data_IF_975606625398
#
_entry.id   IF_975606625398
#
_cell.length_a   1.000
_cell.length_b   1.000
_cell.length_c   1.000
_cell.angle_alpha   90.00
_cell.angle_beta   90.00
_cell.angle_gamma   90.00
#
_symmetry.space_group_name_H-M   'P 1'
#
loop_
_entity.id
_entity.type
_entity.pdbx_description
1 polymer ?
#
# COMPACT_ATOMS: atom_id res chain seq x y z
N UNK A 1 33.40 2.00 -15.64
CA UNK A 1 33.52 0.78 -16.51
C UNK A 1 32.74 -0.55 -15.92
N UNK A 2 32.38 -0.34 -14.60
CA UNK A 2 30.87 -1.68 -14.25
C UNK A 2 30.15 -1.83 -14.79
N UNK A 3 29.34 -0.65 -15.23
CA UNK A 3 27.69 -0.38 -15.98
C UNK A 3 27.92 -1.74 -17.08
N UNK A 4 29.28 -1.34 -18.18
CA UNK A 4 29.85 -2.17 -19.26
C UNK A 4 29.36 -3.69 -18.78
N UNK A 5 30.33 -3.94 -17.77
CA UNK A 5 30.55 -5.40 -17.54
C UNK A 5 29.36 -5.37 -17.13
N UNK A 6 28.56 -4.76 -16.22
CA UNK A 6 26.92 -5.51 -15.69
C UNK A 6 26.36 -5.78 -16.61
N UNK A 7 26.07 -4.97 -18.15
CA UNK A 7 25.57 -5.67 -18.92
C UNK A 7 25.69 -6.93 -19.49
N UNK A 8 27.39 -7.06 -19.80
CA UNK A 8 27.68 -8.38 -20.45
C UNK A 8 27.19 -9.41 -19.39
N UNK A 9 28.03 -9.10 -18.07
CA UNK A 9 27.32 -10.03 -17.24
C UNK A 9 26.05 -10.37 -17.11
N UNK A 10 25.04 -9.71 -17.21
CA UNK A 10 23.44 -9.84 -17.57
C UNK A 10 23.08 -10.89 -18.62
N UNK A 11 23.37 -10.60 -19.74
CA UNK A 11 23.68 -11.24 -20.84
C UNK A 11 24.22 -13.12 -20.88
N UNK A 12 25.47 -12.91 -19.93
CA UNK A 12 26.00 -14.35 -19.78
C UNK A 12 25.19 -15.57 -19.05
N UNK A 13 24.19 -14.80 -18.44
CA UNK A 13 23.14 -15.42 -16.95
C UNK A 13 21.97 -16.35 -18.16
N UNK A 14 21.75 -15.79 -19.60
CA UNK A 14 21.43 -16.79 -20.59
C UNK A 14 22.06 -17.88 -20.54
N UNK A 15 23.51 -17.71 -20.80
CA UNK A 15 24.05 -19.06 -21.40
C UNK A 15 24.43 -19.90 -20.22
N UNK A 16 24.62 -19.45 -19.12
CA UNK A 16 24.47 -20.53 -17.55
C UNK A 16 23.10 -20.71 -17.84
N UNK A 17 21.97 -20.26 -17.87
CA UNK A 17 20.87 -21.38 -17.69
C UNK A 17 20.37 -21.99 -19.21
N UNK A 18 20.76 -21.91 -20.05
CA UNK A 18 20.71 -22.36 -21.11
C UNK A 18 21.97 -23.60 -21.41
N UNK A 19 22.95 -23.76 -20.86
CA UNK A 19 24.19 -24.73 -19.88
C UNK A 19 23.97 -25.29 -18.96
N UNK A 20 23.63 -25.46 -17.98
CA UNK A 20 23.30 -25.93 -16.65
C UNK A 20 25.17 -26.29 -16.27
N UNK A 21 25.99 -26.66 -17.03
CA UNK A 21 27.47 -27.00 -16.54
C UNK A 21 28.34 -25.76 -17.16
N UNK A 22 27.72 -24.81 -18.11
CA UNK A 22 28.65 -23.89 -17.81
C UNK A 22 28.40 -22.57 -16.91
N UNK A 23 29.42 -22.67 -16.24
CA UNK A 23 29.70 -21.55 -15.34
C UNK A 23 30.43 -20.10 -16.03
N UNK A 24 29.54 -19.21 -17.08
CA UNK A 24 30.11 -18.53 -18.34
C UNK A 24 30.21 -17.27 -17.39
N UNK A 25 29.16 -17.06 -16.74
CA UNK A 25 28.79 -15.80 -15.96
C UNK A 25 29.79 -15.46 -14.59
N UNK A 26 29.92 -16.49 -13.86
CA UNK A 26 30.63 -16.15 -12.77
C UNK A 26 32.06 -16.69 -13.01
N UNK A 27 32.70 -16.99 -14.30
CA UNK A 27 33.96 -17.37 -15.11
C UNK A 27 34.58 -15.81 -15.56
N UNK A 28 33.49 -15.20 -15.88
CA UNK A 28 33.45 -13.67 -16.65
C UNK A 28 33.88 -12.89 -15.30
N UNK A 29 32.59 -12.48 -14.65
CA UNK A 29 32.61 -12.17 -13.30
C UNK A 29 34.10 -11.70 -12.13
N UNK A 30 35.04 -13.05 -12.44
CA UNK A 30 36.37 -13.29 -11.78
C UNK A 30 36.97 -12.97 -12.45
N UNK A 31 37.19 -12.72 -13.89
CA UNK A 31 38.40 -12.78 -14.36
C UNK A 31 38.27 -10.95 -15.07
N UNK A 32 37.40 -10.51 -14.73
CA UNK A 32 37.08 -9.03 -14.73
C UNK A 32 36.93 -7.77 -13.39
N UNK A 33 37.30 -8.57 -12.63
CA UNK A 33 37.36 -7.95 -11.41
C UNK A 33 36.19 -7.72 -11.17
N UNK A 34 34.52 -8.00 -11.19
CA UNK A 34 33.39 -7.51 -11.36
C UNK A 34 33.00 -7.63 -9.74
N UNK A 35 32.51 -6.71 -9.01
CA UNK A 35 31.96 -6.78 -7.90
C UNK A 35 30.83 -7.38 -7.28
N UNK A 36 30.82 -8.13 -6.72
CA UNK A 36 29.91 -8.92 -6.23
C UNK A 36 28.22 -8.16 -5.86
N UNK A 37 28.26 -6.64 -5.51
CA UNK A 37 26.98 -6.26 -5.43
C UNK A 37 26.46 -6.39 -6.30
N UNK A 38 27.29 -5.75 -8.10
CA UNK A 38 26.93 -5.72 -9.28
C UNK A 38 26.57 -7.36 -9.67
N UNK A 39 26.86 -8.05 -9.05
CA UNK A 39 26.69 -9.33 -9.58
C UNK A 39 25.20 -9.82 -9.04
N UNK A 40 24.80 -9.58 -7.48
CA UNK A 40 23.84 -9.44 -6.78
C UNK A 40 22.53 -8.93 -7.75
N UNK A 41 23.17 -7.53 -7.81
CA UNK A 41 22.13 -6.85 -8.82
C UNK A 41 21.53 -6.99 -9.85
N UNK A 42 22.43 -7.20 -10.75
CA UNK A 42 22.17 -8.43 -11.88
C UNK A 42 21.44 -9.41 -12.65
N UNK A 43 21.55 -10.79 -11.64
CA UNK A 43 21.75 -11.92 -11.13
C UNK A 43 19.50 -11.73 -10.81
N UNK A 44 19.25 -10.82 -10.05
CA UNK A 44 17.89 -10.05 -8.95
C UNK A 44 16.99 -9.39 -10.60
N UNK A 45 17.93 -8.92 -11.07
CA UNK A 45 17.07 -7.99 -12.32
C UNK A 45 16.83 -9.20 -13.22
N UNK A 46 17.71 -9.90 -13.42
CA UNK A 46 17.52 -10.73 -14.62
C UNK A 46 15.85 -12.09 -14.56
N UNK A 47 16.08 -12.48 -13.03
CA UNK A 47 15.21 -13.04 -12.68
C UNK A 47 13.73 -12.32 -12.55
N UNK A 48 14.03 -11.15 -12.53
CA UNK A 48 12.32 -10.56 -12.71
C UNK A 48 12.00 -10.25 -13.95
N UNK A 49 12.85 -10.77 -14.75
CA UNK A 49 12.51 -10.09 -16.30
C UNK A 49 12.50 -11.57 -17.12
N UNK A 50 12.14 -12.80 -16.32
CA UNK A 50 11.97 -13.53 -16.62
C UNK A 50 10.80 -14.36 -15.74
N UNK A 51 10.01 -13.48 -14.82
CA UNK A 51 9.27 -13.61 -13.77
C UNK A 51 9.05 -14.43 -12.64
N UNK A 52 10.33 -14.68 -12.74
CA UNK A 52 10.60 -15.69 -11.36
C UNK A 52 10.92 -14.28 -9.96
N UNK A 53 9.76 -13.89 -10.18
CA UNK A 53 9.93 -12.92 -8.73
C UNK A 53 10.53 -13.77 -7.60
N UNK A 54 10.04 -14.55 -6.77
CA UNK A 54 10.30 -15.42 -5.41
C UNK A 54 11.68 -15.28 -4.86
N UNK A 55 12.58 -15.53 -6.05
CA UNK A 55 14.06 -16.00 -6.22
C UNK A 55 14.17 -14.28 -6.50
N UNK A 56 14.07 -13.84 -7.28
CA UNK A 56 14.48 -11.90 -7.44
C UNK A 56 14.51 -11.66 -6.25
N UNK A 57 13.44 -11.65 -5.71
CA UNK A 57 13.33 -11.11 -3.95
C UNK A 57 14.38 -11.44 -2.92
N UNK A 58 15.46 -12.68 -3.31
CA UNK A 58 16.47 -12.95 -2.39
C UNK A 58 18.03 -12.10 -2.79
N UNK A 59 17.80 -11.51 -4.31
CA UNK A 59 18.85 -10.99 -4.57
C UNK A 59 18.59 -9.21 -4.54
N UNK A 60 17.33 -8.79 -5.09
CA UNK A 60 17.56 -7.82 -4.96
C UNK A 60 16.77 -6.91 -3.73
N UNK A 61 16.82 -7.50 -2.41
CA UNK A 61 16.63 -7.22 -1.27
C UNK A 61 17.94 -7.08 -0.58
N UNK A 62 18.76 -7.65 -0.84
CA UNK A 62 20.24 -7.82 -0.56
C UNK A 62 20.78 -6.72 0.08
N UNK A 63 21.34 -6.39 1.16
CA UNK A 63 21.74 -5.08 2.52
C UNK A 63 22.70 -4.50 1.65
N UNK A 64 23.42 -5.70 0.90
CA UNK A 64 25.03 -4.77 0.23
C UNK A 64 24.68 -3.76 -1.03
N UNK A 65 23.27 -3.91 -1.69
CA UNK A 65 22.67 -2.96 -2.96
C UNK A 65 22.25 -1.54 -2.18
N UNK A 66 22.69 -1.02 -3.29
CA UNK A 66 22.31 0.58 -3.11
C UNK A 66 20.68 0.35 -3.83
N UNK A 67 19.70 1.32 -2.90
CA UNK A 67 18.15 1.32 -3.20
C UNK A 67 17.79 2.19 -4.65
N UNK A 68 18.90 2.26 -5.12
CA UNK A 68 18.68 3.17 -6.45
C UNK A 68 17.13 2.96 -7.27
N UNK A 69 17.19 1.65 -7.79
CA UNK A 69 15.80 1.26 -8.62
C UNK A 69 14.85 0.34 -7.59
N UNK A 70 14.56 1.11 -6.42
CA UNK A 70 13.37 0.54 -5.11
C UNK A 70 12.28 1.11 -5.98
N UNK A 71 11.84 2.25 -6.63
CA UNK A 71 10.58 2.35 -7.59
C UNK A 71 10.21 1.64 -8.04
N UNK A 72 11.26 1.46 -9.08
CA UNK A 72 11.23 0.33 -10.20
C UNK A 72 10.88 -1.09 -10.11
N UNK A 73 11.65 -1.96 -8.83
CA UNK A 73 11.53 -2.65 -8.46
C UNK A 73 10.12 -2.95 -7.32
N UNK A 74 9.56 -2.09 -6.64
CA UNK A 74 8.24 -2.07 -6.15
C UNK A 74 7.09 -1.61 -7.45
N UNK A 75 7.27 -1.26 -8.25
CA UNK A 75 6.12 -1.00 -9.32
C UNK A 75 6.12 -2.19 -10.26
N UNK A 76 7.14 -2.87 -10.45
CA UNK A 76 7.17 -4.00 -11.27
C UNK A 76 6.48 -5.31 -10.19
N UNK A 77 6.71 -5.62 -8.92
CA UNK A 77 6.50 -6.54 -7.91
C UNK A 77 4.70 -5.88 -7.77
N UNK A 78 4.34 -4.89 -7.52
CA UNK A 78 2.96 -4.76 -7.50
C UNK A 78 1.95 -5.25 -8.77
N UNK A 79 2.46 -4.41 -9.93
CA UNK A 79 1.71 -4.51 -10.89
C UNK A 79 1.46 -6.07 -11.45
N UNK A 80 2.74 -7.16 -10.79
CA UNK A 80 2.81 -8.67 -11.11
C UNK A 80 2.00 -9.52 -9.75
N UNK A 81 1.35 -8.78 -8.92
CA UNK A 81 0.70 -9.47 -8.23
C UNK A 81 -0.14 -10.17 -8.18
N UNK A 82 -0.46 -11.31 -8.50
CA UNK A 82 -1.45 -11.68 -8.94
C UNK A 82 -2.58 -12.28 -7.67
N UNK A 83 -4.10 -12.35 -7.79
CA UNK A 83 -5.08 -12.33 -6.90
C UNK A 83 -4.79 -11.04 -5.46
N UNK A 84 -3.80 -10.08 -6.11
CA UNK A 84 -4.32 -9.30 -5.06
C UNK A 84 -3.24 -9.70 -4.02
N UNK A 85 -1.55 -10.67 -4.41
CA UNK A 85 -0.96 -11.20 -3.27
C UNK A 85 0.01 -9.74 -3.60
N UNK A 86 -0.03 -9.06 -2.72
CA UNK A 86 1.14 -8.02 -2.70
C UNK A 86 2.43 -8.79 -1.55
N UNK A 87 2.56 -9.45 -0.94
CA UNK A 87 3.37 -10.22 -0.36
C UNK A 87 4.91 -9.79 -0.41
N UNK A 88 5.21 -10.16 -1.57
CA UNK A 88 6.29 -10.16 -2.05
C UNK A 88 6.93 -8.46 -2.17
N UNK A 89 5.97 -7.56 -2.53
CA UNK A 89 6.27 -6.13 -3.00
C UNK A 89 6.28 -5.64 -1.47
N UNK A 90 5.39 -6.00 -0.44
CA UNK A 90 5.45 -5.77 1.11
C UNK A 90 7.35 -6.16 2.00
N UNK A 91 7.45 -7.53 1.64
CA UNK A 91 8.22 -7.99 2.28
C UNK A 91 9.55 -6.96 1.43
N UNK A 92 10.01 -7.36 0.19
CA UNK A 92 10.83 -6.01 -0.41
C UNK A 92 10.64 -4.86 0.32
N UNK A 93 9.66 -3.99 0.56
CA UNK A 93 9.81 -2.67 1.19
C UNK A 93 10.41 -3.31 2.66
N UNK A 94 10.01 -3.64 3.47
CA UNK A 94 9.77 -4.08 4.62
C UNK A 94 11.08 -4.15 5.37
N UNK A 95 12.09 -4.95 4.48
CA UNK A 95 13.71 -5.43 4.06
C UNK A 95 14.60 -4.48 3.95
N UNK A 96 14.02 -3.45 2.93
CA UNK A 96 15.22 -2.28 2.27
C UNK A 96 14.87 -1.00 2.78
N UNK A 97 13.53 -0.93 2.97
CA UNK A 97 12.77 0.20 3.19
C UNK A 97 13.37 1.37 2.54
N UNK A 98 13.22 1.37 1.29
CA UNK A 98 13.89 2.71 0.76
C UNK A 98 13.23 3.69 0.51
N UNK A 99 13.86 4.91 0.55
CA UNK A 99 13.21 6.39 0.20
C UNK A 99 12.28 6.17 -1.14
N UNK A 100 11.56 5.93 -1.59
CA UNK A 100 10.61 6.21 -2.77
C UNK A 100 10.74 7.63 -2.98
N UNK A 101 11.00 7.24 -4.58
CA UNK A 101 11.17 9.21 -4.95
C UNK A 101 9.89 8.97 -5.65
N UNK A 102 9.50 8.35 -6.58
CA UNK A 102 8.66 8.49 -7.49
C UNK A 102 6.99 8.67 -6.77
N UNK A 103 6.26 9.52 -7.22
CA UNK A 103 4.61 9.55 -6.21
C UNK A 103 3.68 7.98 -7.03
N UNK A 104 4.13 8.01 -8.24
CA UNK A 104 3.73 6.49 -8.23
C UNK A 104 3.92 5.18 -7.54
N UNK A 105 5.30 5.35 -7.29
CA UNK A 105 5.80 4.22 -6.29
C UNK A 105 4.98 4.11 -4.89
N UNK A 106 5.37 5.09 -4.36
CA UNK A 106 4.77 5.71 -3.51
C UNK A 106 2.84 5.07 -2.95
N UNK A 107 2.42 5.80 -3.98
CA UNK A 107 0.41 5.46 -4.10
C UNK A 107 0.45 4.02 -4.51
N UNK A 108 1.19 3.61 -5.54
CA UNK A 108 0.98 1.68 -5.39
C UNK A 108 1.51 0.98 -3.97
N UNK A 109 2.72 1.62 -3.56
CA UNK A 109 2.98 0.80 -2.33
C UNK A 109 1.79 0.85 -1.11
N UNK A 110 1.51 2.49 -1.53
CA UNK A 110 0.59 2.63 -0.29
C UNK A 110 -1.28 1.79 -0.41
N UNK A 111 -1.36 1.58 -1.85
CA UNK A 111 -2.69 1.31 -2.16
C UNK A 111 -2.60 -0.53 -1.77
N UNK A 112 -1.24 -1.02 -1.98
CA UNK A 112 -0.81 -2.19 -1.69
C UNK A 112 -1.04 -2.91 -0.23
N UNK A 113 -0.33 -1.63 0.88
CA UNK A 113 -0.67 -1.42 2.61
C UNK A 113 -1.73 -1.35 2.73
N UNK A 114 -2.53 -0.73 2.10
CA UNK A 114 -3.97 -0.29 2.29
C UNK A 114 -4.61 -1.54 2.33
N UNK A 115 -4.65 -2.47 1.13
CA UNK A 115 -5.33 -3.62 0.81
C UNK A 115 -5.08 -4.62 1.87
N UNK A 116 -3.97 -4.59 2.48
CA UNK A 116 -3.04 -5.84 2.99
C UNK A 116 -3.20 -5.80 4.83
N UNK A 117 -3.50 -4.24 4.98
CA UNK A 117 -4.05 -3.59 6.40
C UNK A 117 -3.72 -2.30 6.21
N UNK A 118 -5.18 -2.23 7.10
CA UNK A 118 -5.93 -0.76 7.10
C UNK A 118 -5.71 -0.38 8.40
N UNK A 119 -4.87 -0.75 8.96
CA UNK A 119 -4.07 0.10 10.53
C UNK A 119 -2.69 0.29 10.28
N UNK A 120 -2.27 -0.41 9.42
CA UNK A 120 -0.75 -0.19 8.71
C UNK A 120 -0.78 1.26 7.74
N UNK A 121 -1.32 1.19 7.17
CA UNK A 121 -1.72 2.42 6.05
C UNK A 121 -2.07 3.24 6.29
N UNK A 122 -2.52 3.17 7.93
CA UNK A 122 -3.15 4.40 8.39
C UNK A 122 -1.55 5.37 9.31
N UNK A 123 -0.44 4.07 9.54
CA UNK A 123 0.91 4.41 10.19
C UNK A 123 1.61 4.81 9.22
N UNK A 124 1.59 4.41 8.27
CA UNK A 124 2.24 4.71 7.32
C UNK A 124 2.03 6.42 6.75
N UNK A 125 1.23 6.06 7.19
CA UNK A 125 0.75 7.43 6.63
C UNK A 125 1.18 9.11 7.35
N UNK A 126 0.54 8.70 8.39
CA UNK A 126 1.25 9.49 9.38
C UNK A 126 3.15 9.62 9.86
N UNK A 127 3.68 8.83 8.99
CA UNK A 127 5.31 9.17 8.65
C UNK A 127 5.64 10.54 7.68
N UNK A 128 4.44 10.61 7.19
CA UNK A 128 5.09 11.50 6.19
C UNK A 128 4.73 13.05 6.59
N UNK A 129 4.97 14.47 5.83
CA UNK A 129 4.18 15.95 5.92
C UNK A 129 2.96 16.13 5.69
N UNK A 130 2.19 16.90 6.27
CA UNK A 130 1.42 17.01 6.19
C UNK A 130 0.35 16.97 4.95
N UNK A 131 0.94 17.81 3.87
CA UNK A 131 0.17 18.03 2.87
C UNK A 131 0.18 16.14 2.19
N UNK A 132 1.32 15.59 1.80
CA UNK A 132 1.70 13.97 1.55
C UNK A 132 0.65 13.03 2.48
N UNK A 133 0.55 13.65 3.97
CA UNK A 133 -0.21 12.40 4.68
C UNK A 133 -1.82 12.87 4.53
N UNK A 134 -2.28 13.72 4.28
CA UNK A 134 -3.57 13.87 3.76
C UNK A 134 -3.90 13.88 2.52
N UNK A 135 -3.12 13.73 1.25
CA UNK A 135 -3.54 12.89 -0.15
C UNK A 135 -4.04 11.12 0.85
N UNK A 136 -1.97 11.00 1.00
CA UNK A 136 -2.61 9.06 1.41
C UNK A 136 -3.66 9.16 2.39
N UNK A 137 -4.14 9.78 3.02
CA UNK A 137 -4.91 9.73 3.85
C UNK A 137 -6.90 9.59 3.13
N UNK A 138 -7.17 10.29 2.23
CA UNK A 138 -7.97 10.50 1.40
C UNK A 138 -7.86 9.14 0.68
N UNK A 139 -6.47 9.09 -0.18
CA UNK A 139 -6.50 7.64 -0.54
C UNK A 139 -6.99 6.35 0.00
N UNK A 140 -6.28 6.12 1.45
CA UNK A 140 -6.87 5.16 1.89
C UNK A 140 -8.36 4.94 2.40
N UNK A 141 -9.00 6.10 2.44
CA UNK A 141 -10.86 5.88 2.80
C UNK A 141 -11.22 5.25 1.54
N UNK A 142 -10.66 5.93 0.41
CA UNK A 142 -11.11 5.52 -0.89
C UNK A 142 -10.78 4.34 -1.46
N UNK A 143 -9.58 3.51 -0.71
CA UNK A 143 -9.15 2.26 -1.17
C UNK A 143 -10.73 1.02 -0.10
N UNK A 144 -10.49 1.49 1.08
CA UNK A 144 -10.98 0.79 2.12
C UNK A 144 -12.46 0.75 1.47
N UNK A 145 -13.26 1.91 1.12
CA UNK A 145 -14.69 2.07 0.99
C UNK A 145 -14.89 1.65 -0.60
N UNK A 146 -13.84 1.65 -1.19
CA UNK A 146 -14.32 1.35 -2.98
C UNK A 146 -13.97 -0.22 -3.18
N UNK A 147 -13.49 -0.40 -2.35
CA UNK A 147 -12.95 -2.53 -2.63
C UNK A 147 -14.33 -2.94 -2.72
N UNK A 148 -14.40 -4.06 -4.35
CA UNK A 148 -15.62 -4.39 -4.60
C UNK A 148 -16.03 -5.09 -3.76
N UNK A 149 -17.15 -6.24 -4.23
CA UNK A 149 -17.61 -7.34 -3.56
C UNK A 149 -16.60 -8.65 -2.97
N UNK A 150 -15.57 -8.73 -2.23
CA UNK A 150 -15.15 -9.24 -1.07
C UNK A 150 -15.94 -9.60 0.10
N UNK A 151 -15.66 -10.68 0.39
CA UNK A 151 -16.29 -11.11 1.93
C UNK A 151 -15.79 -10.44 3.09
N UNK A 152 -14.24 -9.79 2.79
CA UNK A 152 -13.82 -8.95 4.13
C UNK A 152 -14.07 -7.49 4.22
N UNK A 153 -15.00 -6.88 2.89
CA UNK A 153 -15.43 -5.50 2.58
C UNK A 153 -16.53 -5.20 3.90
N UNK A 154 -17.13 -5.96 4.69
CA UNK A 154 -17.70 -5.56 6.07
C UNK A 154 -16.39 -5.00 7.28
N UNK A 155 -15.81 -6.25 7.60
CA UNK A 155 -15.30 -6.01 8.39
C UNK A 155 -13.46 -4.85 8.30
N UNK A 156 -13.55 -4.52 7.16
CA UNK A 156 -12.27 -3.41 6.75
C UNK A 156 -13.32 -2.36 7.00
N UNK A 157 -14.40 -1.60 6.76
CA UNK A 157 -15.62 -0.78 6.55
C UNK A 157 -15.70 -0.72 8.19
N UNK A 158 -15.83 -1.88 9.14
CA UNK A 158 -15.92 -1.60 10.28
C UNK A 158 -14.72 -0.94 11.36
N UNK A 159 -13.64 -1.58 10.85
CA UNK A 159 -12.25 -1.17 10.93
C UNK A 159 -11.90 -0.03 11.08
N UNK A 160 -12.20 0.97 9.97
CA UNK A 160 -11.99 1.96 9.56
C UNK A 160 -13.07 3.21 10.06
N UNK A 161 -13.86 2.60 10.64
CA UNK A 161 -15.15 3.62 11.64
C UNK A 161 -14.43 3.72 12.91
N UNK A 162 -13.71 2.43 13.76
CA UNK A 162 -13.36 2.50 14.87
C UNK A 162 -11.96 3.05 14.77
N UNK A 163 -11.40 3.88 13.76
CA UNK A 163 -9.61 3.89 13.66
C UNK A 163 -9.52 4.51 14.55
N UNK A 164 -8.55 5.12 15.37
CA UNK A 164 -7.80 6.50 16.54
C UNK A 164 -7.32 7.69 15.43
N UNK A 165 -8.26 8.20 15.14
CA UNK A 165 -7.94 9.28 14.42
C UNK A 165 -7.41 10.58 15.06
N UNK A 166 -6.88 11.55 14.73
CA UNK A 166 -6.43 12.79 15.44
C UNK A 166 -7.35 13.85 14.74
N UNK A 167 -6.95 14.69 15.33
CA UNK A 167 -8.22 15.84 15.61
C UNK A 167 -8.22 16.45 13.58
N UNK A 168 -7.07 16.39 13.24
CA UNK A 168 -6.68 16.28 11.80
C UNK A 168 -7.62 15.71 10.74
N UNK A 169 -6.98 14.32 10.96
CA UNK A 169 -7.74 13.04 10.16
C UNK A 169 -9.24 13.02 10.20
N UNK A 170 -9.49 13.22 11.95
CA UNK A 170 -11.21 13.42 11.98
C UNK A 170 -11.58 14.35 10.81
N UNK A 171 -10.87 15.33 10.60
CA UNK A 171 -11.36 16.94 10.24
C UNK A 171 -11.50 16.67 8.46
N UNK A 172 -10.46 15.68 8.35
CA UNK A 172 -9.70 15.31 6.62
C UNK A 172 -11.17 14.09 6.50
N UNK A 173 -11.55 13.37 7.25
CA UNK A 173 -12.25 12.77 7.16
C UNK A 173 -13.83 12.93 6.99
N UNK A 174 -14.59 14.14 8.02
CA UNK A 174 -15.39 14.42 7.53
C UNK A 174 -15.24 15.21 6.37
N UNK A 175 -14.53 15.82 5.75
CA UNK A 175 -14.77 16.38 5.26
C UNK A 175 -14.73 16.04 3.78
N UNK A 176 -13.41 14.76 3.32
CA UNK A 176 -13.85 14.01 2.17
C UNK A 176 -14.86 13.03 1.82
N UNK A 177 -15.91 12.76 3.35
CA UNK A 177 -17.19 11.79 2.70
C UNK A 177 -18.09 12.83 3.05
N UNK A 178 -18.39 14.23 2.87
CA UNK A 178 -19.23 14.78 3.19
C UNK A 178 -19.25 16.51 1.59
N UNK A 179 -18.15 16.54 1.64
CA UNK A 179 -17.62 17.79 0.51
C UNK A 179 -17.02 16.86 -0.91
N UNK A 180 -16.22 16.16 -0.12
CA UNK A 180 -15.20 15.52 -1.44
C UNK A 180 -15.63 14.37 -2.11
N UNK A 181 -14.66 13.90 -2.55
CA UNK A 181 -14.84 12.97 -3.91
C UNK A 181 -15.45 11.59 -2.83
N UNK A 182 -14.71 11.32 -1.85
CA UNK A 182 -15.61 10.09 -1.16
C UNK A 182 -17.32 10.35 -1.22
N UNK A 183 -17.50 11.23 -1.17
CA UNK A 183 -19.08 11.62 -1.18
C UNK A 183 -20.01 10.47 -2.30
N UNK A 184 -19.68 10.07 -3.05
CA UNK A 184 -19.85 9.22 -3.93
C UNK A 184 -20.17 7.95 -3.66
N UNK A 185 -19.10 7.52 -2.94
CA UNK A 185 -18.80 6.13 -1.97
C UNK A 185 -20.52 5.69 -1.75
N UNK A 186 -20.26 4.26 -2.09
CA UNK A 186 -21.74 3.49 -1.61
C UNK A 186 -22.26 3.77 0.34
N UNK A 187 -20.91 3.68 0.65
CA UNK A 187 -20.58 3.44 2.14
C UNK A 187 -20.46 4.59 2.94
N UNK A 188 -20.05 5.87 2.09
CA UNK A 188 -19.75 6.93 2.97
C UNK A 188 -20.39 7.44 3.87
N UNK A 189 -22.00 7.77 3.71
CA UNK A 189 -22.75 8.03 4.77
C UNK A 189 -22.82 7.33 6.38
N UNK A 190 -22.43 5.72 5.81
CA UNK A 190 -23.07 4.70 6.69
C UNK A 190 -21.79 4.86 7.89
N UNK A 191 -20.91 4.80 7.37
CA UNK A 191 -19.44 4.98 7.85
C UNK A 191 -18.89 6.41 8.30
N UNK A 192 -19.64 7.41 7.95
CA UNK A 192 -19.45 8.16 8.91
C UNK A 192 -20.68 8.53 9.78
N UNK A 193 -21.34 8.19 9.75
CA UNK A 193 -22.71 7.87 10.91
C UNK A 193 -22.35 6.53 12.03
N UNK A 194 -21.29 5.57 11.63
CA UNK A 194 -21.12 4.73 12.64
C UNK A 194 -19.83 5.44 13.51
N UNK A 195 -18.96 6.31 12.39
CA UNK A 195 -17.94 7.10 13.69
C UNK A 195 -17.99 8.12 14.22
N UNK A 196 -19.29 8.53 13.65
CA UNK A 196 -19.77 9.81 15.07
C UNK A 196 -20.61 9.48 16.09
N UNK A 197 -21.00 7.57 16.23
CA UNK A 197 -22.15 7.12 17.21
C UNK A 197 -20.58 6.81 17.90
N UNK A 198 -19.60 6.34 17.04
CA UNK A 198 -18.54 5.37 18.18
C UNK A 198 -17.73 6.60 19.08
N UNK A 199 -17.50 7.56 18.66
CA UNK A 199 -17.08 9.32 19.11
C UNK A 199 -18.08 9.29 20.33
N UNK A 200 -19.16 9.50 20.12
CA UNK A 200 -20.12 9.73 21.29
C UNK A 200 -20.68 11.38 20.55
N UNK A 201 -20.59 11.82 18.87
CA UNK A 201 -20.91 13.04 18.58
C UNK A 201 -22.45 12.84 18.20
N UNK A 202 -23.50 12.52 19.21
CA UNK A 202 -24.34 12.42 19.19
C UNK A 202 -25.58 13.50 18.24
N UNK A 203 -25.27 15.08 19.02
CA UNK A 203 -25.41 15.98 18.34
C UNK A 203 -25.47 16.26 16.81
N UNK A 204 -23.87 15.88 16.43
CA UNK A 204 -24.05 15.63 14.70
C UNK A 204 -24.84 14.67 14.09
N UNK A 205 -25.30 13.63 14.77
CA UNK A 205 -25.68 12.71 14.34
C UNK A 205 -27.05 12.84 13.89
N UNK A 206 -27.50 13.53 14.32
CA UNK A 206 -28.91 14.11 13.96
C UNK A 206 -28.60 15.03 12.60
N UNK A 207 -28.10 15.55 11.91
CA UNK A 207 -27.40 16.27 10.66
C UNK A 207 -27.30 14.84 9.68
N UNK A 208 -26.76 13.94 9.74
CA UNK A 208 -26.33 13.01 8.71
C UNK A 208 -27.78 12.20 8.56
N UNK A 209 -28.14 12.35 7.15
CA UNK A 209 -29.52 11.28 6.46
C UNK A 209 -29.06 10.76 6.03
N UNK A 210 -29.88 9.38 7.13
CA UNK A 210 -29.30 7.83 6.88
C UNK A 210 -29.83 7.04 5.23
N UNK A 211 -29.48 5.93 5.12
CA UNK A 211 -29.30 5.14 4.31
C UNK A 211 -29.88 3.90 4.64
N UNK A 212 -30.94 3.43 4.50
CA UNK A 212 -31.36 1.88 5.03
C UNK A 212 -31.32 2.00 6.56
N UNK A 213 -30.73 0.62 6.88
CA UNK A 213 -30.70 -0.18 8.18
C UNK A 213 -31.08 0.95 9.31
N UNK A 214 -29.73 2.01 8.92
CA UNK A 214 -29.39 3.05 10.33
C UNK A 214 -30.41 4.01 10.41
N UNK A 215 -31.64 4.30 9.44
CA UNK A 215 -32.68 5.32 9.90
C UNK A 215 -33.13 4.44 11.19
N UNK A 216 -33.50 3.74 11.55
CA UNK A 216 -34.06 3.58 12.95
C UNK A 216 -33.79 3.50 13.86
N UNK A 217 -32.03 3.20 13.78
CA UNK A 217 -31.24 3.23 15.42
C UNK A 217 -31.07 5.26 14.98
N UNK A 218 -31.37 5.70 13.94
CA UNK A 218 -30.87 7.06 14.19
C UNK A 218 -32.33 7.91 14.99
N UNK A 219 -33.47 7.58 14.74
CA UNK A 219 -34.56 7.84 15.56
C UNK A 219 -35.07 7.41 16.86
N UNK A 220 -34.22 6.50 17.27
CA UNK A 220 -33.97 5.91 18.37
C UNK A 220 -32.90 6.57 19.18
N UNK A 221 -31.51 6.99 18.50
CA UNK A 221 -30.91 7.38 19.40
C UNK A 221 -31.70 8.93 19.66
N UNK A 222 -32.04 10.05 18.39
CA UNK A 222 -32.86 11.50 18.25
C UNK A 222 -33.85 11.50 19.92
N UNK A 223 -34.75 10.19 19.86
CA UNK A 223 -35.88 10.13 20.74
C UNK A 223 -34.95 10.41 22.43
N UNK A 224 -33.80 9.50 22.41
CA UNK A 224 -33.06 9.44 23.58
C UNK A 224 -32.14 10.96 24.19
N UNK A 225 -31.91 11.21 23.03
CA UNK A 225 -30.75 12.35 22.89
C UNK A 225 -31.76 13.78 23.73
N UNK A 226 -32.85 13.87 23.09
CA UNK A 226 -34.30 14.72 23.23
C UNK A 226 -34.56 14.99 25.09
N UNK A 227 -34.59 13.55 24.96
CA UNK A 227 -35.56 13.70 26.87
C UNK A 227 -34.52 13.52 27.74
N UNK A 228 -33.31 14.31 27.70
CA UNK A 228 -32.26 14.54 28.78
C UNK A 228 -32.28 16.08 28.53
N UNK A 229 -32.79 16.79 27.81
CA UNK A 229 -32.51 18.52 27.43
C UNK A 229 -34.08 19.21 28.13
N UNK A 230 -34.96 18.51 28.86
CA UNK A 230 -36.10 18.82 29.71
C UNK A 230 -35.72 18.83 31.40
#
# INVERSE_FOLDING_TARGET
>A
MHHKLSLLYYVLLDFDDANKEAFVSGSFASLSGMPANYQLFMKGLWLMDREDYPRALEYVAHPSLNPDFADDIVIALIKQASDQDFSLALSYFYSVQPILKSPVALELLFDAMARTSVTEALLYSRTHAQHTREQLFRRWISCVLDTGRGPDLSSRTSELAFMPFDALEEAWFEDYLTAGEGKMLKKAKDTLLIRKIACRQFSEVAKVRPSGQWAGILEGIKAGTEGQAE
#
